data_IF_692966639308
#
_entry.id   IF_692966639308
#
_cell.length_a   1.000
_cell.length_b   1.000
_cell.length_c   1.000
_cell.angle_alpha   90.00
_cell.angle_beta   90.00
_cell.angle_gamma   90.00
#
_symmetry.space_group_name_H-M   'P 1'
#
loop_
_entity.id
_entity.type
_entity.pdbx_description
1 polymer ?
#
# COMPACT_ATOMS: atom_id res chain seq x y z
N UNK A 1 -3.92 5.81 -10.24
CA UNK A 1 -2.45 5.61 -9.46
C UNK A 1 -1.57 4.80 -10.08
N UNK A 2 -1.34 4.70 -11.37
CA UNK A 2 -0.49 3.68 -11.93
C UNK A 2 0.86 4.26 -11.91
N UNK A 3 1.29 4.93 -10.87
CA UNK A 3 2.69 5.35 -10.76
C UNK A 3 3.35 4.07 -9.99
N UNK A 4 2.42 3.78 -8.49
CA UNK A 4 2.65 2.37 -7.67
C UNK A 4 3.28 1.75 -8.56
N UNK A 5 2.44 0.79 -8.84
CA UNK A 5 2.67 -0.31 -9.74
C UNK A 5 4.58 0.09 -10.52
N UNK A 6 4.45 0.85 -11.16
CA UNK A 6 5.53 1.51 -11.72
C UNK A 6 6.88 1.35 -11.44
N UNK A 7 6.40 2.06 -10.28
CA UNK A 7 7.60 2.45 -8.87
C UNK A 7 8.17 1.16 -8.67
N UNK A 8 7.39 0.39 -8.67
CA UNK A 8 7.84 -1.36 -7.68
C UNK A 8 8.57 -2.01 -8.53
N UNK A 9 7.90 -2.20 -10.14
CA UNK A 9 8.66 -2.07 -11.07
C UNK A 9 10.02 -2.06 -11.69
N UNK A 10 10.23 -0.53 -11.39
CA UNK A 10 11.32 -0.22 -11.33
C UNK A 10 12.50 -0.24 -10.40
N UNK A 11 12.02 -0.58 -9.24
CA UNK A 11 12.80 -0.84 -8.09
C UNK A 11 13.04 -2.05 -8.29
N UNK A 12 12.55 -3.83 -8.45
CA UNK A 12 12.39 -4.59 -8.65
C UNK A 12 13.85 -4.89 -9.77
N UNK A 13 13.44 -4.23 -10.69
CA UNK A 13 14.59 -4.10 -11.83
C UNK A 13 15.95 -3.57 -11.38
N UNK A 14 15.92 -2.63 -11.28
CA UNK A 14 17.28 -1.89 -10.33
C UNK A 14 17.90 -2.77 -9.83
N UNK A 15 17.42 -3.62 -8.56
CA UNK A 15 17.30 -4.73 -7.58
C UNK A 15 17.97 -6.02 -8.25
N UNK A 16 17.70 -5.75 -9.47
CA UNK A 16 17.83 -7.21 -10.26
C UNK A 16 17.11 -8.81 -9.94
N UNK A 17 15.53 -7.97 -9.61
CA UNK A 17 15.02 -9.01 -8.84
C UNK A 17 14.36 -9.87 -10.24
N UNK A 18 14.17 -11.18 -10.44
CA UNK A 18 13.57 -12.15 -11.21
C UNK A 18 12.11 -12.24 -10.17
N UNK A 19 11.20 -11.41 -11.44
CA UNK A 19 9.59 -11.18 -11.44
C UNK A 19 8.77 -11.34 -12.40
N UNK A 20 7.54 -11.39 -12.33
CA UNK A 20 6.70 -11.59 -13.87
C UNK A 20 5.55 -11.09 -13.19
N UNK A 21 4.61 -10.31 -13.84
CA UNK A 21 2.88 -10.04 -13.49
C UNK A 21 2.47 -11.03 -14.47
N UNK A 22 1.12 -10.91 -13.57
CA UNK A 22 0.02 -11.56 -14.53
C UNK A 22 -0.42 -10.72 -15.43
N UNK A 23 -0.23 -9.81 -15.77
CA UNK A 23 -0.63 -8.66 -16.71
C UNK A 23 -2.37 -8.88 -17.01
N UNK A 24 -2.58 -9.35 -18.16
CA UNK A 24 -4.07 -9.65 -18.87
C UNK A 24 -4.75 -10.43 -18.19
N UNK A 25 -4.44 -11.52 -17.55
CA UNK A 25 -4.65 -12.36 -16.49
C UNK A 25 -4.77 -12.09 -14.75
N UNK A 26 -4.47 -11.28 -14.31
CA UNK A 26 -4.67 -10.52 -13.17
C UNK A 26 -6.10 -10.07 -12.95
N UNK A 27 -6.95 -10.90 -11.82
CA UNK A 27 -8.34 -10.46 -11.87
C UNK A 27 -8.16 -9.69 -10.14
N UNK A 28 -9.64 -9.24 -10.00
CA UNK A 28 -9.54 -8.17 -8.76
C UNK A 28 -9.55 -9.59 -7.83
N UNK A 29 -9.02 -8.99 -6.66
CA UNK A 29 -8.60 -10.26 -5.45
C UNK A 29 -9.91 -10.08 -4.73
N UNK A 30 -11.46 -9.68 -5.05
CA UNK A 30 -12.31 -9.67 -4.58
C UNK A 30 -12.51 -8.62 -3.03
N UNK A 31 -11.95 -8.23 -2.40
CA UNK A 31 -12.14 -7.58 -1.51
C UNK A 31 -13.14 -6.48 -1.43
N UNK A 32 -13.42 -5.94 -2.34
CA UNK A 32 -14.25 -4.68 -2.62
C UNK A 32 -15.86 -5.80 -2.26
N UNK A 33 -15.94 -6.94 -3.13
CA UNK A 33 -17.16 -7.70 -3.05
C UNK A 33 -17.55 -8.38 -1.64
N UNK A 34 -16.28 -8.72 -1.10
CA UNK A 34 -16.26 -8.99 0.33
C UNK A 34 -16.97 -7.87 1.20
N UNK A 35 -16.70 -6.75 1.10
CA UNK A 35 -16.85 -5.60 1.51
C UNK A 35 -18.25 -5.07 1.51
N UNK A 36 -18.88 -5.51 0.70
CA UNK A 36 -20.11 -5.27 -0.22
C UNK A 36 -21.19 -6.41 0.39
N UNK A 37 -20.36 -7.39 1.23
CA UNK A 37 -21.45 -8.91 1.31
C UNK A 37 -21.73 -9.50 0.30
N UNK A 38 -21.20 -9.66 -0.90
CA UNK A 38 -21.36 -10.35 -1.80
C UNK A 38 -20.12 -11.64 -1.71
N UNK A 39 -20.06 -12.18 -0.89
CA UNK A 39 -19.39 -13.12 -0.36
C UNK A 39 -19.34 -14.28 -1.80
N UNK A 40 -20.34 -14.81 -2.00
CA UNK A 40 -20.28 -15.92 -3.00
C UNK A 40 -19.69 -15.53 -4.31
N UNK A 41 -19.35 -14.13 -4.58
CA UNK A 41 -18.97 -13.56 -5.96
C UNK A 41 -17.31 -13.52 -5.79
N UNK A 42 -16.84 -13.45 -4.67
CA UNK A 42 -15.18 -14.00 -4.53
C UNK A 42 -14.89 -15.21 -4.73
N UNK A 43 -15.41 -16.37 -4.76
CA UNK A 43 -14.97 -17.71 -4.84
C UNK A 43 -14.68 -18.04 -6.14
N UNK A 44 -14.65 -17.54 -7.18
CA UNK A 44 -14.43 -17.49 -8.41
C UNK A 44 -13.03 -16.93 -8.77
N UNK A 45 -12.93 -15.61 -8.43
CA UNK A 45 -11.61 -14.38 -8.44
C UNK A 45 -10.83 -15.39 -8.17
N UNK A 46 -11.21 -15.81 -6.78
CA UNK A 46 -10.35 -16.77 -5.41
C UNK A 46 -9.80 -17.85 -6.11
N UNK A 47 -10.17 -18.58 -7.27
CA UNK A 47 -9.90 -19.75 -7.54
C UNK A 47 -9.27 -19.83 -8.91
N UNK A 48 -9.44 -18.58 -10.00
CA UNK A 48 -9.07 -18.18 -11.07
C UNK A 48 -7.21 -17.61 -10.27
N UNK A 49 -7.57 -16.66 -10.00
CA UNK A 49 -6.10 -16.01 -8.86
C UNK A 49 -5.27 -17.43 -8.54
N UNK A 50 -5.61 -17.98 -7.87
CA UNK A 50 -5.19 -19.14 -6.97
C UNK A 50 -4.32 -19.93 -8.24
N UNK A 51 -5.30 -20.49 -9.13
CA UNK A 51 -4.79 -21.50 -10.39
C UNK A 51 -3.76 -20.91 -11.33
N UNK A 52 -3.76 -19.56 -11.44
CA UNK A 52 -2.60 -18.59 -12.08
C UNK A 52 -1.10 -18.14 -11.47
N UNK A 53 -1.53 -18.20 -10.34
CA UNK A 53 -0.61 -18.43 -9.52
C UNK A 53 0.31 -19.32 -9.50
N UNK A 54 -0.59 -20.51 -9.13
CA UNK A 54 0.29 -21.73 -9.17
C UNK A 54 1.14 -22.34 -10.53
N UNK A 55 0.21 -22.07 -11.46
CA UNK A 55 0.48 -22.36 -12.90
C UNK A 55 2.13 -21.83 -13.33
N UNK A 56 2.46 -20.56 -12.75
CA UNK A 56 3.67 -19.83 -12.19
C UNK A 56 4.61 -19.92 -11.99
N UNK A 57 4.48 -21.01 -10.71
CA UNK A 57 5.10 -21.46 -10.03
C UNK A 57 6.02 -20.70 -9.57
N UNK A 58 5.02 -19.63 -8.81
CA UNK A 58 6.12 -18.22 -7.92
C UNK A 58 6.13 -18.74 -6.49
N UNK A 59 6.87 -18.21 -5.30
CA UNK A 59 7.29 -18.92 -4.58
C UNK A 59 7.15 -17.57 -3.68
N UNK A 60 6.80 -16.63 -3.87
CA UNK A 60 6.27 -14.93 -3.32
C UNK A 60 5.52 -14.31 -3.92
N UNK A 61 4.50 -13.92 -3.72
CA UNK A 61 3.22 -13.06 -4.17
C UNK A 61 3.73 -11.84 -3.99
N UNK A 62 4.12 -10.60 -3.88
CA UNK A 62 4.19 -9.50 -3.98
C UNK A 62 2.75 -8.72 -4.12
N UNK A 63 2.25 -7.62 -3.12
CA UNK A 63 0.99 -6.89 -3.45
C UNK A 63 1.19 -5.58 -2.82
N UNK A 64 0.65 -4.46 -3.76
CA UNK A 64 1.58 -3.37 -3.56
C UNK A 64 -0.02 -2.81 -2.95
N UNK A 65 -1.43 -3.42 -2.73
CA UNK A 65 -2.21 -2.81 -1.69
C UNK A 65 -2.69 -3.55 -0.68
N UNK A 66 -2.86 -3.23 0.47
CA UNK A 66 -3.22 -3.53 1.26
C UNK A 66 -4.11 -4.01 1.88
N UNK A 67 -5.39 -4.19 1.11
CA UNK A 67 -6.45 -4.95 0.75
C UNK A 67 -6.30 -6.38 0.14
N UNK A 68 -5.45 -6.30 -1.09
CA UNK A 68 -4.86 -7.42 -1.87
C UNK A 68 -3.84 -8.21 -0.70
N UNK A 69 -2.63 -7.77 -0.18
CA UNK A 69 -2.53 -8.38 0.97
C UNK A 69 -3.26 -9.24 1.69
N UNK A 70 -4.00 -8.40 2.93
CA UNK A 70 -5.22 -9.12 3.49
C UNK A 70 -5.85 -10.14 2.74
N UNK A 71 -6.25 -9.88 1.72
CA UNK A 71 -7.25 -10.97 1.10
C UNK A 71 -6.39 -12.36 0.58
N UNK A 72 -5.01 -12.28 -0.06
CA UNK A 72 -4.07 -13.38 -0.09
C UNK A 72 -3.82 -13.68 1.35
N UNK A 73 -3.42 -13.22 2.10
CA UNK A 73 -2.79 -14.17 3.68
C UNK A 73 -3.68 -14.55 4.42
N UNK A 74 -5.32 -13.80 4.63
CA UNK A 74 -6.12 -13.89 5.14
C UNK A 74 -7.45 -14.67 5.02
N UNK A 75 -8.10 -13.18 4.08
CA UNK A 75 -9.33 -13.89 3.56
C UNK A 75 -9.66 -15.14 2.33
N UNK A 76 -8.94 -15.41 1.54
CA UNK A 76 -8.65 -16.52 0.68
C UNK A 76 -8.72 -17.91 1.82
N UNK A 77 -7.59 -17.86 2.70
CA UNK A 77 -7.65 -19.15 3.85
C UNK A 77 -9.21 -19.30 4.81
N UNK A 78 -9.95 -18.08 5.01
CA UNK A 78 -11.16 -18.09 5.49
C UNK A 78 -12.24 -18.71 4.31
N UNK A 79 -12.26 -18.17 3.11
CA UNK A 79 -12.67 -18.28 2.14
C UNK A 79 -13.06 -20.23 1.63
N UNK A 80 -11.91 -20.75 1.88
CA UNK A 80 -11.41 -22.10 1.76
C UNK A 80 -10.49 -22.55 0.86
N UNK A 81 -9.58 -21.55 0.50
CA UNK A 81 -8.73 -21.76 -0.93
C UNK A 81 -8.04 -22.63 -0.31
N UNK A 82 -7.58 -23.40 -1.20
CA UNK A 82 -6.41 -24.49 -1.29
C UNK A 82 -5.47 -24.08 -0.58
N UNK A 83 -4.49 -24.56 -0.13
CA UNK A 83 -3.12 -24.44 0.71
C UNK A 83 -2.13 -23.95 -0.45
N UNK A 84 -1.81 -22.80 -0.17
CA UNK A 84 -0.63 -22.31 -1.52
C UNK A 84 0.47 -22.45 -0.75
N UNK A 85 1.88 -22.81 -1.69
CA UNK A 85 3.23 -22.90 -1.12
C UNK A 85 3.75 -21.60 -1.55
N UNK A 86 3.25 -20.37 -1.13
CA UNK A 86 3.65 -19.36 -1.71
C UNK A 86 3.56 -17.77 -0.51
N UNK A 87 4.60 -17.34 -0.18
CA UNK A 87 5.06 -16.69 0.92
C UNK A 87 4.09 -15.18 0.18
N UNK A 88 3.09 -14.74 1.01
CA UNK A 88 2.43 -13.56 0.53
C UNK A 88 3.04 -12.33 1.29
N UNK A 89 3.40 -11.24 0.76
CA UNK A 89 4.08 -10.06 1.26
C UNK A 89 3.40 -9.12 0.69
N UNK A 90 3.26 -7.83 1.63
CA UNK A 90 3.21 -6.29 1.14
C UNK A 90 4.22 -5.57 0.67
N UNK A 91 4.38 -4.96 -0.24
CA UNK A 91 5.48 -4.45 -1.24
C UNK A 91 6.47 -3.65 -0.26
N UNK A 92 5.64 -3.02 1.34
CA UNK A 92 6.82 -2.77 2.64
C UNK A 92 7.81 -3.54 2.93
N UNK A 93 7.25 -4.69 3.28
CA UNK A 93 7.53 -5.67 3.80
C UNK A 93 9.10 -6.31 2.34
N UNK A 94 8.84 -6.48 1.09
CA UNK A 94 9.70 -6.59 0.45
C UNK A 94 10.48 -5.81 0.32
N UNK A 95 10.03 -4.39 0.47
CA UNK A 95 11.06 -3.28 -0.42
C UNK A 95 12.05 -3.26 1.05
N UNK A 96 12.00 -3.64 2.42
CA UNK A 96 12.88 -3.84 3.50
C UNK A 96 13.93 -5.18 3.17
N UNK A 97 13.27 -6.04 2.88
CA UNK A 97 14.07 -7.10 1.56
C UNK A 97 15.70 -6.41 1.36
N UNK A 98 14.51 -6.02 0.24
CA UNK A 98 15.54 -5.50 -0.80
C UNK A 98 16.89 -4.28 -0.38
N UNK A 99 16.45 -3.50 0.35
CA UNK A 99 17.60 -2.44 0.82
C UNK A 99 18.32 -3.50 2.12
N UNK A 100 18.16 -4.36 3.06
CA UNK A 100 18.73 -5.08 4.23
C UNK A 100 19.64 -5.87 2.39
N UNK A 101 19.39 -6.32 1.87
CA UNK A 101 19.99 -7.30 1.26
C UNK A 101 21.44 -6.33 0.82
N UNK A 102 21.13 -5.47 0.37
CA UNK A 102 22.12 -4.31 -0.30
C UNK A 102 22.15 -4.14 -1.46
N UNK A 103 20.93 -4.81 -2.14
CA UNK A 103 21.18 -5.23 -4.00
C UNK A 103 20.58 -3.20 -4.44
N UNK A 104 20.23 -3.04 -3.66
CA UNK A 104 19.73 -1.43 -4.26
C UNK A 104 20.67 -0.34 -3.01
N UNK A 105 20.85 0.84 -3.81
CA UNK A 105 21.75 1.14 -2.75
C UNK A 105 20.50 2.83 -3.26
N UNK A 106 20.04 3.87 -1.79
CA UNK A 106 19.45 5.15 -2.65
C UNK A 106 20.61 6.13 -2.29
N UNK A 107 20.07 6.95 -3.21
CA UNK A 107 20.72 8.42 -2.99
C UNK A 107 20.07 9.35 -2.40
N UNK A 108 20.43 10.05 -1.58
CA UNK A 108 20.06 11.60 -0.49
C UNK A 108 18.28 12.08 -1.11
N UNK A 109 17.53 12.23 -0.24
CA UNK A 109 16.00 12.85 -0.44
C UNK A 109 15.82 13.99 0.64
N UNK A 110 16.41 14.86 0.59
CA UNK A 110 16.55 15.80 2.05
C UNK A 110 14.53 15.88 1.61
N UNK A 111 13.82 15.35 2.65
CA UNK A 111 12.78 16.02 2.64
C UNK A 111 11.97 15.75 4.24
N UNK A 112 10.91 16.48 4.82
CA UNK A 112 10.73 16.20 5.66
C UNK A 112 9.36 15.26 5.63
N UNK A 113 8.83 14.25 5.81
CA UNK A 113 8.17 13.54 5.38
C UNK A 113 6.64 13.32 6.72
N UNK A 114 5.97 12.77 6.79
CA UNK A 114 4.76 12.30 8.27
C UNK A 114 4.11 10.87 6.99
N UNK A 115 4.06 9.88 7.87
CA UNK A 115 3.36 8.76 7.38
C UNK A 115 1.67 8.49 7.85
N UNK A 116 1.50 8.37 6.94
CA UNK A 116 -0.22 7.46 6.62
C UNK A 116 -0.55 6.08 6.89
N UNK A 117 -0.65 5.49 8.15
CA UNK A 117 -0.96 4.25 8.65
C UNK A 117 -2.54 3.54 7.59
N UNK A 118 -2.32 2.94 6.18
CA UNK A 118 -3.25 2.35 6.36
C UNK A 118 -3.72 1.31 7.38
N UNK A 119 -5.16 1.00 7.02
CA UNK A 119 -6.13 0.40 7.82
C UNK A 119 -6.07 -1.60 8.15
N UNK A 120 -6.08 -1.60 6.55
CA UNK A 120 -5.87 -2.90 6.36
C UNK A 120 -4.31 -3.32 6.40
N UNK A 121 -3.32 -2.76 6.17
CA UNK A 121 -1.85 -3.03 6.50
C UNK A 121 -1.61 -3.08 7.93
N UNK A 122 -2.18 -2.11 8.78
CA UNK A 122 -1.82 -2.31 10.02
C UNK A 122 -2.62 -2.40 11.02
N UNK A 123 -3.59 -2.25 11.39
CA UNK A 123 -4.73 -2.96 12.00
C UNK A 123 -4.99 -4.21 11.23
N UNK A 124 -5.12 -4.54 10.40
CA UNK A 124 -5.97 -5.90 9.97
C UNK A 124 -4.47 -6.61 9.52
N UNK A 125 -3.63 -6.30 9.10
CA UNK A 125 -2.00 -7.28 8.76
C UNK A 125 -1.72 -6.93 10.14
N UNK A 126 -1.07 -6.34 10.64
CA UNK A 126 -0.09 -5.99 11.82
C UNK A 126 1.24 -5.27 11.08
N UNK A 127 1.25 -4.97 10.28
CA UNK A 127 1.99 -4.58 9.10
C UNK A 127 2.18 -2.91 9.53
N UNK A 128 3.24 -2.59 10.69
CA UNK A 128 3.24 -1.08 11.17
C UNK A 128 4.99 -0.78 10.78
N UNK A 129 5.73 -1.41 11.06
CA UNK A 129 6.76 -1.14 11.12
C UNK A 129 7.85 -0.98 9.77
N UNK A 130 7.93 -2.19 8.81
CA UNK A 130 8.25 -2.07 7.86
C UNK A 130 7.87 -0.96 6.72
N UNK A 131 6.84 -0.02 7.01
CA UNK A 131 6.42 0.73 5.93
C UNK A 131 8.16 2.46 6.69
N UNK A 132 7.97 2.36 7.59
CA UNK A 132 8.53 3.07 8.30
C UNK A 132 10.24 2.81 8.11
N UNK A 133 10.52 1.59 8.53
CA UNK A 133 12.37 0.99 8.38
C UNK A 133 12.35 1.72 6.62
N UNK A 134 11.45 1.49 5.35
CA UNK A 134 11.81 2.11 4.26
C UNK A 134 11.78 3.33 4.01
N UNK A 135 10.93 3.79 5.05
CA UNK A 135 11.13 5.56 4.55
C UNK A 135 12.90 6.38 5.87
N UNK A 136 12.49 5.60 6.59
CA UNK A 136 13.94 5.93 7.30
C UNK A 136 15.44 5.63 6.80
N UNK A 137 15.04 4.54 5.77
CA UNK A 137 15.97 3.82 4.76
C UNK A 137 16.54 4.28 4.00
N UNK A 138 15.81 6.29 3.36
CA UNK A 138 16.30 6.80 2.58
C UNK A 138 17.08 8.05 2.60
N UNK A 139 18.27 8.28 3.05
CA UNK A 139 19.05 8.98 3.42
C UNK A 139 18.44 10.71 2.95
N UNK A 140 18.32 11.60 3.81
CA UNK A 140 17.76 13.10 4.12
C UNK A 140 16.84 12.78 4.37
N UNK A 141 15.35 12.00 4.36
CA UNK A 141 14.01 11.48 5.30
C UNK A 141 14.32 11.77 6.38
N UNK A 142 13.19 13.13 7.02
CA UNK A 142 13.08 13.08 8.27
C UNK A 142 11.66 12.88 8.66
N UNK A 143 10.99 11.57 9.34
CA UNK A 143 10.02 10.91 9.58
C UNK A 143 9.52 11.78 10.62
N UNK A 144 8.52 13.11 10.51
CA UNK A 144 7.53 12.89 11.47
C UNK A 144 6.18 12.20 11.65
N UNK A 145 5.94 11.75 12.57
CA UNK A 145 4.83 11.12 13.13
C UNK A 145 3.29 11.67 12.91
N UNK A 146 2.04 11.73 12.79
CA UNK A 146 1.00 12.31 12.92
C UNK A 146 0.54 11.73 14.44
N UNK A 147 -0.56 13.12 15.15
CA UNK A 147 -1.19 12.41 16.19
C UNK A 147 -1.90 11.28 16.21
N UNK A 148 -1.96 10.26 16.42
CA UNK A 148 -2.58 9.19 16.34
C UNK A 148 -2.02 8.41 15.09
N UNK A 149 -1.17 7.73 15.40
CA UNK A 149 -0.08 7.08 14.23
C UNK A 149 -0.29 5.32 14.71
N UNK A 150 0.25 4.31 13.55
CA UNK A 150 -0.28 2.96 14.12
C UNK A 150 -1.62 2.69 14.36
N UNK A 151 -1.93 1.88 15.05
CA UNK A 151 -2.83 1.68 15.75
C UNK A 151 -3.89 2.41 16.03
N UNK A 152 -3.54 3.62 16.38
CA UNK A 152 -4.64 4.94 16.43
C UNK A 152 -5.09 5.65 15.40
N UNK A 153 -4.28 5.67 14.28
CA UNK A 153 -4.28 5.79 13.14
C UNK A 153 -5.17 6.25 12.66
N UNK A 154 -6.34 7.09 12.77
CA UNK A 154 -7.36 8.18 12.04
C UNK A 154 -7.79 6.98 10.42
N UNK A 155 -8.67 6.59 9.86
CA UNK A 155 -8.44 6.51 8.55
C UNK A 155 -8.61 7.26 7.48
N UNK A 156 -8.29 7.41 6.54
CA UNK A 156 -8.51 8.00 5.24
C UNK A 156 -10.08 8.18 4.74
N UNK A 157 -10.50 7.23 4.84
CA UNK A 157 -12.16 7.88 4.97
C UNK A 157 -12.97 6.64 3.61
N UNK A 158 -11.96 6.19 2.74
CA UNK A 158 -11.73 5.88 1.55
C UNK A 158 -12.16 4.35 1.00
N UNK A 159 -11.59 3.43 1.86
CA UNK A 159 -11.75 2.19 1.82
C UNK A 159 -13.02 1.66 2.16
N UNK A 160 -12.99 0.27 1.96
CA UNK A 160 -14.60 -0.47 2.47
C UNK A 160 -15.67 0.37 2.07
N UNK A 161 -15.60 0.19 0.40
CA UNK A 161 -17.09 1.35 -0.35
C UNK A 161 -17.62 2.30 -0.21
N UNK A 162 -17.37 2.55 1.31
CA UNK A 162 -17.73 4.00 1.89
C UNK A 162 -17.55 5.00 1.10
N UNK A 163 -16.34 5.27 -0.30
CA UNK A 163 -16.65 6.31 -0.90
C UNK A 163 -17.51 6.26 -2.00
N UNK A 164 -18.24 4.88 -2.35
CA UNK A 164 -19.27 4.74 -3.65
C UNK A 164 -20.33 4.74 -2.88
N UNK A 165 -20.91 4.79 -1.39
CA UNK A 165 -22.08 4.72 -0.67
C UNK A 165 -22.40 6.27 0.01
N UNK A 166 -21.26 6.97 -0.01
CA UNK A 166 -21.25 8.51 0.73
C UNK A 166 -20.38 9.17 0.70
N UNK A 167 -19.88 9.64 -0.44
CA UNK A 167 -18.43 10.69 -1.02
C UNK A 167 -18.51 11.90 0.38
N UNK A 168 -19.54 12.34 1.28
CA UNK A 168 -19.16 12.91 1.71
C UNK A 168 -19.06 12.68 3.25
N UNK A 169 -19.40 11.52 4.02
CA UNK A 169 -17.92 10.91 4.94
C UNK A 169 -17.29 10.17 4.19
N UNK A 170 -16.51 10.42 3.34
CA UNK A 170 -15.12 9.75 2.72
C UNK A 170 -14.51 11.43 2.87
N UNK A 171 -14.75 12.39 2.34
CA UNK A 171 -14.32 13.86 2.06
C UNK A 171 -14.37 14.25 3.82
N UNK A 172 -15.34 14.14 4.96
CA UNK A 172 -14.96 14.51 5.99
C UNK A 172 -13.89 14.04 6.69
N UNK A 173 -13.75 12.55 7.08
CA UNK A 173 -12.65 12.07 7.47
C UNK A 173 -11.65 12.00 7.13
N UNK A 174 -11.20 12.12 5.76
CA UNK A 174 -10.31 12.61 4.93
C UNK A 174 -9.55 13.97 5.68
N UNK A 175 -10.31 15.21 5.52
CA UNK A 175 -10.05 16.20 5.87
C UNK A 175 -9.91 16.36 7.30
N UNK A 176 -10.52 15.47 8.41
CA UNK A 176 -9.26 15.46 9.73
C UNK A 176 -8.35 14.97 9.47
N UNK A 177 -7.62 13.80 8.97
CA UNK A 177 -6.59 12.91 8.76
C UNK A 177 -5.84 13.80 7.89
N UNK A 178 -5.93 14.65 6.69
CA UNK A 178 -5.26 16.05 6.15
C UNK A 178 -4.67 16.69 7.15
N UNK A 179 -5.43 17.06 8.21
CA UNK A 179 -5.79 18.05 9.06
C UNK A 179 -4.78 17.33 10.31
N UNK A 180 -4.51 15.95 10.54
CA UNK A 180 -3.23 15.80 11.49
C UNK A 180 -1.75 15.86 10.61
N UNK A 181 -2.31 15.67 9.05
CA UNK A 181 -0.62 15.18 8.43
C UNK A 181 -0.17 17.20 8.49
N UNK A 182 -1.08 18.13 8.77
CA UNK A 182 -0.73 19.50 8.08
C UNK A 182 0.01 19.75 9.35
N UNK A 183 -0.41 19.31 10.67
CA UNK A 183 0.28 19.92 12.36
C UNK A 183 1.69 19.08 12.33
N UNK A 184 2.46 18.38 11.55
CA UNK A 184 3.55 17.94 11.41
C UNK A 184 4.76 18.67 11.03
N UNK A 185 3.90 19.58 9.89
CA UNK A 185 4.91 20.26 9.14
C UNK A 185 5.48 19.86 8.25
N UNK A 186 5.02 18.83 7.36
CA UNK A 186 5.58 17.96 6.62
C UNK A 186 4.60 18.43 5.31
N UNK A 187 5.50 18.62 4.08
CA UNK A 187 5.01 18.67 2.60
C UNK A 187 4.29 17.57 2.28
N UNK A 188 4.99 16.32 2.22
CA UNK A 188 4.96 15.07 1.56
C UNK A 188 4.59 14.42 3.13
N UNK A 189 3.05 13.85 2.46
CA UNK A 189 2.44 12.46 3.22
C UNK A 189 2.55 11.11 2.20
N UNK A 190 3.36 9.98 3.28
CA UNK A 190 3.55 8.76 2.39
C UNK A 190 2.29 8.03 3.19
N UNK A 191 2.40 6.98 2.18
CA UNK A 191 1.19 5.97 2.53
C UNK A 191 1.52 4.56 2.30
N UNK A 192 1.05 3.67 2.09
CA UNK A 192 1.75 2.14 1.47
C UNK A 192 -0.04 1.82 1.16
N UNK A 193 -0.55 2.41 -0.04
CA UNK A 193 -1.78 1.96 -0.20
C UNK A 193 -2.26 3.18 -1.39
N UNK A 194 -2.98 2.52 -2.45
CA UNK A 194 -3.44 3.34 -3.35
C UNK A 194 -4.82 4.06 -2.99
N UNK A 195 -5.36 3.80 -2.69
CA UNK A 195 -6.62 3.99 -2.11
C UNK A 195 -6.33 4.92 -0.69
N UNK A 196 -5.76 5.08 0.07
CA UNK A 196 -5.10 6.50 0.64
C UNK A 196 -4.56 7.29 0.07
N UNK A 197 -3.81 7.02 -0.86
CA UNK A 197 -3.20 7.92 -1.17
C UNK A 197 -4.34 8.61 -1.99
N UNK A 198 -5.31 8.12 -3.31
CA UNK A 198 -6.14 8.77 -4.28
C UNK A 198 -7.35 9.63 -2.88
N UNK A 199 -7.38 9.35 -2.10
CA UNK A 199 -8.11 9.80 -1.55
C UNK A 199 -7.46 11.05 -0.30
N UNK A 200 -6.44 10.97 -0.02
CA UNK A 200 -5.62 12.19 0.51
C UNK A 200 -5.48 13.01 -0.23
N UNK A 201 -5.24 12.74 -1.57
CA UNK A 201 -5.05 13.56 -2.25
C UNK A 201 -5.98 14.49 -2.87
N UNK A 202 -6.95 13.86 -3.23
CA UNK A 202 -8.67 14.46 -3.48
C UNK A 202 -8.71 15.69 -2.22
N UNK A 203 -8.23 15.06 -0.97
CA UNK A 203 -8.36 15.89 0.29
C UNK A 203 -7.73 16.92 0.24
N UNK A 204 -6.77 16.83 -0.41
CA UNK A 204 -5.63 18.48 -0.25
C UNK A 204 -5.76 19.30 -1.51
N UNK A 205 -6.62 18.87 -2.63
CA UNK A 205 -6.79 19.46 -3.88
C UNK A 205 -7.98 20.48 -3.10
N UNK A 206 -9.11 19.88 -2.80
CA UNK A 206 -10.45 20.44 -2.36
C UNK A 206 -10.17 20.88 -1.09
N UNK A 207 -9.23 20.73 -0.53
CA UNK A 207 -8.86 22.29 0.80
C UNK A 207 -7.78 23.43 0.35
N UNK A 208 -7.33 23.07 -0.97
CA UNK A 208 -6.18 23.71 -1.35
C UNK A 208 -5.20 24.32 -0.54
N UNK A 209 -4.64 22.54 0.09
CA UNK A 209 -3.61 22.44 1.12
C UNK A 209 -2.33 21.98 0.12
N UNK A 210 -1.11 23.04 0.29
CA UNK A 210 0.39 22.22 -0.35
C UNK A 210 0.71 21.17 0.66
N UNK A 211 0.43 20.18 -0.07
CA UNK A 211 0.97 18.49 0.56
C UNK A 211 0.69 17.87 -0.59
N UNK A 212 1.61 17.43 -0.71
CA UNK A 212 1.72 16.31 -2.16
C UNK A 212 1.54 14.79 -1.15
N UNK A 213 0.68 13.66 -1.58
CA UNK A 213 0.99 12.48 -1.21
C UNK A 213 1.17 11.42 -2.15
N UNK A 214 2.46 10.48 -1.63
CA UNK A 214 3.12 9.83 -2.30
C UNK A 214 3.18 7.88 -1.29
N UNK A 215 3.15 7.02 -2.56
CA UNK A 215 3.33 5.91 -1.91
C UNK A 215 4.94 5.62 -1.29
N UNK A 216 4.89 5.05 -0.67
CA UNK A 216 6.72 4.20 -0.08
C UNK A 216 7.35 3.64 -0.86
N UNK A 217 7.20 2.96 -2.29
CA UNK A 217 7.09 2.39 -3.41
C UNK A 217 7.67 3.60 -4.10
N UNK A 218 7.13 4.87 -4.70
CA UNK A 218 7.34 5.85 -5.40
C UNK A 218 8.57 7.03 -4.66
N UNK A 219 9.12 6.45 -3.05
CA UNK A 219 9.64 7.46 -2.55
C UNK A 219 11.12 6.82 -2.85
N UNK A 220 10.77 5.48 -3.01
CA UNK A 220 12.47 4.43 -2.96
C UNK A 220 12.16 4.51 -4.26
N UNK A 221 11.58 4.86 -5.32
CA UNK A 221 12.26 4.66 -6.95
C UNK A 221 13.07 6.13 -7.31
N UNK A 222 11.91 7.21 -6.18
CA UNK A 222 12.58 8.93 -6.33
C UNK A 222 14.02 8.67 -5.85
N UNK A 223 14.57 7.96 -4.55
CA UNK A 223 15.91 8.14 -4.09
C UNK A 223 16.90 7.36 -5.01
N UNK A 224 16.62 6.88 -5.86
CA UNK A 224 17.45 5.75 -6.80
C UNK A 224 17.51 6.62 -7.73
N UNK A 225 16.70 7.54 -8.14
CA UNK A 225 16.80 8.21 -9.15
C UNK A 225 18.02 9.60 -9.04
N UNK A 226 18.35 9.80 -7.69
CA UNK A 226 19.17 10.92 -7.19
C UNK A 226 20.49 9.86 -7.12
#
# INVERSE_FOLDING_TARGET
>A
VYGIPQAMVQVMERAGVDFATLGGDEWCCGYPLFTAGMEGLVAPLMEHNVARLQDMGAKTLVTTCPSCHYTWSHLYPLLGAPPIDIEVLHASQYLVRILESGQLRLGAFEQVVTYHDPCDLGRKSGIFDEPRQVIEGVPGVELREMDGSREEALCCGGGGDVQIVDESVTAAVADRRLGQAQRTGARLVLSACQQCKRTLMAAARRNKVRVRVMDVAELVWRAMEG
#
